data_IF_271039107444
#
_entry.id   IF_271039107444
#
_cell.length_a   1.000
_cell.length_b   1.000
_cell.length_c   1.000
_cell.angle_alpha   90.00
_cell.angle_beta   90.00
_cell.angle_gamma   90.00
#
_symmetry.space_group_name_H-M   'P 1'
#
loop_
_entity.id
_entity.type
_entity.pdbx_description
1 polymer ?
#
# COMPACT_ATOMS: atom_id res chain seq x y z
N UNK A 1 -3.89 14.53 -0.33
CA UNK A 1 -4.14 13.44 -1.26
C UNK A 1 -5.86 12.91 -0.69
N UNK A 2 -6.21 13.41 -1.80
CA UNK A 2 -7.60 12.77 -2.31
C UNK A 2 -7.45 11.80 -3.37
N UNK A 3 -6.62 10.63 -2.86
CA UNK A 3 -7.34 9.22 -3.47
C UNK A 3 -8.44 8.53 -3.02
N UNK A 4 -9.85 8.98 -3.47
CA UNK A 4 -11.16 8.33 -2.87
C UNK A 4 -11.03 7.22 -4.09
N UNK A 5 -11.49 6.12 -3.58
CA UNK A 5 -11.17 4.27 -4.43
C UNK A 5 -12.90 4.40 -3.98
N UNK A 6 -13.40 4.50 -5.23
CA UNK A 6 -15.01 4.54 -5.36
C UNK A 6 -15.27 3.03 -6.10
N UNK A 7 -14.31 2.10 -6.60
CA UNK A 7 -14.92 0.83 -7.45
C UNK A 7 -14.01 -0.02 -7.18
N UNK A 8 -13.86 -1.38 -6.99
CA UNK A 8 -13.10 -2.52 -6.97
C UNK A 8 -13.05 -3.09 -8.28
N UNK A 9 -13.39 -2.25 -9.35
CA UNK A 9 -13.56 -3.19 -10.69
C UNK A 9 -12.76 -2.51 -11.21
N UNK A 10 -11.56 -3.10 -12.22
CA UNK A 10 -10.73 -2.77 -13.10
C UNK A 10 -10.90 -3.84 -14.03
N UNK A 11 -10.07 -3.06 -15.24
CA UNK A 11 -10.23 -3.24 -17.21
C UNK A 11 -9.12 -4.74 -17.00
N UNK A 12 -8.00 -4.75 -16.71
CA UNK A 12 -6.63 -5.66 -16.91
C UNK A 12 -6.30 -6.22 -15.42
N UNK A 13 -5.27 -7.33 -15.18
CA UNK A 13 -4.72 -7.82 -13.84
C UNK A 13 -3.86 -6.74 -13.54
N UNK A 14 -3.04 -6.03 -14.41
CA UNK A 14 -2.50 -4.63 -13.79
C UNK A 14 -2.96 -4.20 -13.34
N UNK A 15 -4.23 -3.41 -13.43
CA UNK A 15 -4.63 -2.50 -13.22
C UNK A 15 -5.40 -2.87 -11.70
N UNK A 16 -5.48 -4.01 -11.44
CA UNK A 16 -5.92 -5.14 -10.60
C UNK A 16 -5.01 -4.56 -9.21
N UNK A 17 -3.66 -5.14 -9.84
CA UNK A 17 -2.58 -5.10 -8.87
C UNK A 17 -2.57 -3.51 -8.74
N UNK A 18 -2.05 -2.46 -9.13
CA UNK A 18 -2.31 -1.45 -8.80
C UNK A 18 -2.88 -0.68 -8.16
N UNK A 19 -4.68 -1.22 -7.90
CA UNK A 19 -5.03 -0.86 -7.19
C UNK A 19 -5.16 -1.90 -5.84
N UNK A 20 -4.99 -3.07 -5.40
CA UNK A 20 -4.31 -3.84 -4.32
C UNK A 20 -3.07 -2.72 -3.76
N UNK A 21 -2.22 -2.46 -4.39
CA UNK A 21 -1.23 -1.35 -3.76
C UNK A 21 -1.78 -0.48 -3.27
N UNK A 22 -2.31 -0.14 -3.88
CA UNK A 22 -2.82 1.44 -3.11
C UNK A 22 -3.76 0.98 -2.08
N UNK A 23 -5.00 0.22 -2.44
CA UNK A 23 -5.51 -0.06 -0.55
C UNK A 23 -4.59 -0.61 0.26
N UNK A 24 -3.45 -1.40 0.36
CA UNK A 24 -2.50 -1.70 1.15
C UNK A 24 -1.79 0.18 1.60
N UNK A 25 -1.11 0.65 0.74
CA UNK A 25 -0.79 1.86 1.02
C UNK A 25 -1.70 3.08 1.73
N UNK A 26 -3.10 2.68 1.65
CA UNK A 26 -4.14 3.77 2.37
C UNK A 26 -4.17 2.98 3.23
N UNK A 27 -4.31 1.75 4.10
CA UNK A 27 -4.35 1.27 5.20
C UNK A 27 -2.76 1.70 5.89
N UNK A 28 -1.90 2.04 5.56
CA UNK A 28 -1.04 2.46 6.36
C UNK A 28 -1.10 3.97 6.46
N UNK A 29 -1.93 4.89 5.39
CA UNK A 29 -2.28 6.08 5.97
C UNK A 29 -3.00 6.54 6.49
N UNK A 30 -4.02 5.53 7.07
CA UNK A 30 -5.38 5.53 8.37
C UNK A 30 -5.02 5.48 9.23
N UNK A 31 -3.58 4.67 9.41
CA UNK A 31 -3.28 3.86 10.98
C UNK A 31 -2.06 5.24 11.55
N UNK A 32 -1.47 5.86 10.31
CA UNK A 32 -0.59 6.55 10.68
C UNK A 32 -0.81 7.95 9.63
N UNK A 33 -2.03 8.77 10.53
CA UNK A 33 -2.01 10.11 9.24
C UNK A 33 -0.87 10.92 9.21
N UNK A 34 0.54 11.28 10.27
CA UNK A 34 1.32 12.03 9.96
C UNK A 34 2.00 11.67 9.07
N UNK A 35 1.95 12.69 7.60
CA UNK A 35 3.07 11.93 6.63
C UNK A 35 4.82 12.17 7.26
N UNK A 36 5.06 13.09 7.83
CA UNK A 36 6.51 13.10 8.46
C UNK A 36 6.96 11.74 9.18
N UNK A 37 6.31 11.79 9.87
CA UNK A 37 6.54 10.11 10.46
C UNK A 37 6.88 8.98 9.94
N UNK A 38 5.51 8.96 8.37
CA UNK A 38 5.58 7.88 7.88
C UNK A 38 6.86 7.70 6.81
N UNK A 39 7.50 9.27 6.50
CA UNK A 39 8.68 9.75 5.73
C UNK A 39 9.60 8.89 6.52
N UNK A 40 10.32 9.02 7.60
CA UNK A 40 10.51 8.79 8.82
C UNK A 40 10.46 7.34 8.95
N UNK A 41 9.45 6.52 8.81
CA UNK A 41 9.64 5.08 8.98
C UNK A 41 10.44 4.13 7.37
N UNK A 42 10.03 5.36 6.29
CA UNK A 42 10.04 4.65 5.27
C UNK A 42 11.82 3.81 4.78
N UNK A 43 12.50 4.82 5.29
CA UNK A 43 14.02 3.71 5.02
C UNK A 43 13.89 2.47 6.37
N UNK A 44 13.36 2.37 7.13
CA UNK A 44 13.50 1.07 8.08
C UNK A 44 12.65 -0.06 7.20
N UNK A 45 11.77 -0.07 6.82
CA UNK A 45 11.33 -0.93 6.13
C UNK A 45 11.76 -1.47 4.32
N UNK A 46 11.56 -0.22 3.95
CA UNK A 46 12.01 0.08 2.42
C UNK A 46 13.32 -1.06 1.82
N UNK A 47 14.47 -1.17 3.08
CA UNK A 47 15.87 -1.65 3.18
C UNK A 47 15.65 -3.15 3.79
N UNK A 48 14.57 -3.47 3.93
CA UNK A 48 14.78 -4.55 4.76
C UNK A 48 13.76 -6.08 4.01
N UNK A 49 14.45 -6.96 3.40
CA UNK A 49 14.20 -8.53 2.16
C UNK A 49 12.23 -8.77 3.44
N UNK A 50 12.69 -9.20 5.09
CA UNK A 50 11.38 -9.83 5.43
C UNK A 50 10.50 -8.51 4.97
N UNK A 51 10.60 -7.35 5.70
CA UNK A 51 9.71 -6.15 5.54
C UNK A 51 8.87 -6.23 4.68
N UNK A 52 9.85 -6.20 3.29
CA UNK A 52 9.55 -6.01 1.98
C UNK A 52 8.59 -7.15 1.50
N UNK A 53 9.03 -8.40 2.18
CA UNK A 53 8.28 -9.75 1.48
C UNK A 53 6.64 -9.81 2.49
N UNK A 54 6.81 -9.17 3.16
CA UNK A 54 5.76 -8.98 4.39
C UNK A 54 4.49 -7.77 3.91
N UNK A 55 5.22 -7.01 3.04
CA UNK A 55 4.57 -6.37 2.40
C UNK A 55 3.95 -6.31 1.18
N UNK A 56 4.66 -7.72 0.57
CA UNK A 56 3.95 -8.06 -0.59
C UNK A 56 2.87 -8.74 -0.10
N UNK A 57 3.21 -9.77 0.64
CA UNK A 57 1.90 -10.66 1.22
C UNK A 57 0.73 -9.97 1.70
N UNK A 58 0.70 -8.56 2.07
CA UNK A 58 -0.59 -7.57 2.13
C UNK A 58 -1.14 -7.53 1.07
N UNK A 59 -0.22 -7.04 -0.21
CA UNK A 59 -1.08 -6.96 -1.29
C UNK A 59 -1.85 -8.05 -2.08
N UNK A 60 -0.99 -9.05 -1.73
CA UNK A 60 -1.40 -10.54 -2.10
C UNK A 60 -2.65 -10.64 -1.80
N UNK A 61 -3.24 -10.45 -0.69
CA UNK A 61 -4.29 -10.07 0.72
C UNK A 61 -4.93 -9.54 -0.04
N UNK A 62 -5.24 -8.26 -0.96
CA UNK A 62 -6.08 -7.81 -1.05
C UNK A 62 -6.70 -8.14 -2.54
N UNK A 63 -5.40 -8.70 -3.44
CA UNK A 63 -5.59 -9.14 -4.67
C UNK A 63 -6.42 -10.60 -4.65
#
# INVERSE_FOLDING_TARGET
MNDNIHSLKTKTPEEGFQLAVRLAQKTVGTIQPDRAIRQRLRPKYSRNAELLIAASQVVATYF
#
